data_IF_823569850530
#
_entry.id   IF_823569850530
#
_cell.length_a   1.000
_cell.length_b   1.000
_cell.length_c   1.000
_cell.angle_alpha   90.00
_cell.angle_beta   90.00
_cell.angle_gamma   90.00
#
_symmetry.space_group_name_H-M   'P 1'
#
loop_
_entity.id
_entity.type
_entity.pdbx_description
1 polymer ?
#
# COMPACT_ATOMS: atom_id res chain seq x y z
N UNK A 1 11.46 -4.53 11.32
CA UNK A 1 10.10 -3.56 11.01
C UNK A 1 10.11 -3.37 9.47
N UNK A 2 8.83 -3.84 8.78
CA UNK A 2 9.11 -2.96 7.24
C UNK A 2 8.02 -2.12 7.66
N UNK A 3 8.32 -0.99 6.83
CA UNK A 3 7.35 0.12 6.42
C UNK A 3 6.08 -0.12 5.38
N UNK A 4 5.07 0.37 5.41
CA UNK A 4 3.85 0.17 5.14
C UNK A 4 4.17 1.31 3.94
N UNK A 5 4.70 2.77 3.70
CA UNK A 5 4.72 3.71 3.50
C UNK A 5 5.64 3.52 2.54
N UNK A 6 6.82 2.67 2.47
CA UNK A 6 8.12 2.12 1.54
C UNK A 6 7.77 1.10 0.68
N UNK A 7 7.35 0.05 1.59
CA UNK A 7 7.71 -1.63 0.58
C UNK A 7 6.00 -2.03 1.40
N UNK A 8 5.13 -1.66 0.66
CA UNK A 8 3.72 -2.03 0.54
C UNK A 8 3.21 -3.17 0.37
N UNK A 9 2.30 -4.28 1.41
CA UNK A 9 1.71 -5.91 0.61
C UNK A 9 0.50 -5.25 0.99
N UNK A 10 -0.05 -6.23 0.19
CA UNK A 10 -1.71 -6.57 0.66
C UNK A 10 -2.22 -6.61 2.11
N UNK A 11 -3.19 -6.12 2.60
CA UNK A 11 -3.55 -5.83 3.83
C UNK A 11 -3.18 -4.78 4.81
N UNK A 12 -1.81 -3.90 4.21
CA UNK A 12 -1.53 -2.35 5.19
C UNK A 12 -2.78 -1.80 4.56
N UNK A 13 -2.64 -0.77 5.94
CA UNK A 13 -3.75 0.04 5.70
C UNK A 13 -2.69 1.48 6.62
N UNK A 14 -2.95 2.43 6.05
CA UNK A 14 -2.21 3.80 6.34
C UNK A 14 -3.24 4.42 5.92
N UNK A 15 -3.26 5.84 6.90
CA UNK A 15 -4.42 6.86 7.20
C UNK A 15 -3.51 8.23 6.94
N UNK A 16 -4.23 9.52 5.80
CA UNK A 16 -2.88 10.56 5.67
C UNK A 16 -4.23 11.70 5.55
N UNK A 17 -3.85 12.81 6.14
CA UNK A 17 -5.33 14.20 6.21
C UNK A 17 -6.69 13.18 6.04
N UNK A 18 -6.88 12.25 7.10
CA UNK A 18 -8.37 12.12 6.88
C UNK A 18 -9.02 10.80 5.72
N UNK A 19 -7.73 9.94 5.06
CA UNK A 19 -7.87 9.60 3.86
C UNK A 19 -7.42 8.56 3.88
N UNK A 20 -7.84 7.18 4.40
CA UNK A 20 -7.47 5.93 4.49
C UNK A 20 -7.36 5.03 3.21
N UNK A 21 -6.50 4.09 2.60
CA UNK A 21 -5.93 3.60 1.76
C UNK A 21 -5.64 1.90 2.41
N UNK A 22 -6.22 1.23 1.82
CA UNK A 22 -5.79 -0.52 2.42
C UNK A 22 -5.35 -0.90 0.85
N UNK A 23 -4.24 -1.49 1.30
CA UNK A 23 -3.24 -2.07 0.02
C UNK A 23 -3.88 -3.35 -0.37
N UNK A 24 -4.11 -3.35 -1.62
CA UNK A 24 -5.32 -4.52 -1.97
C UNK A 24 -4.32 -5.58 -3.03
N UNK A 25 -3.90 -4.75 -3.64
CA UNK A 25 -2.31 -5.68 -4.47
C UNK A 25 -0.99 -5.29 -4.34
N UNK A 26 -0.19 -5.69 -4.81
CA UNK A 26 0.99 -5.09 -5.48
C UNK A 26 1.84 -5.37 -7.00
N UNK A 27 2.19 -4.72 -7.58
CA UNK A 27 2.47 -5.36 -8.87
C UNK A 27 3.65 -5.65 -9.18
N UNK A 28 4.50 -6.41 -9.45
CA UNK A 28 5.62 -6.68 -9.66
C UNK A 28 6.41 -6.70 -11.30
N UNK A 29 7.36 -6.22 -11.24
CA UNK A 29 8.21 -6.41 -12.74
C UNK A 29 8.77 -7.38 -12.94
N UNK A 30 9.85 -8.33 -13.67
CA UNK A 30 9.77 -9.35 -14.15
C UNK A 30 11.30 -9.96 -13.12
N UNK A 31 11.73 -8.60 -12.63
CA UNK A 31 12.37 -8.93 -11.44
C UNK A 31 12.66 -8.71 -9.87
N UNK A 32 11.14 -8.90 -10.15
CA UNK A 32 10.62 -9.05 -8.46
C UNK A 32 10.76 -7.76 -7.48
N UNK A 33 10.91 -6.02 -8.43
CA UNK A 33 10.30 -5.19 -7.84
C UNK A 33 9.30 -4.51 -7.91
N UNK A 34 8.48 -4.03 -6.61
CA UNK A 34 7.37 -3.19 -6.51
C UNK A 34 6.88 -2.31 -7.78
N UNK A 35 6.22 -2.11 -8.63
CA UNK A 35 5.98 -0.72 -9.37
C UNK A 35 4.89 -0.32 -9.72
N UNK A 36 4.25 -1.00 -9.17
CA UNK A 36 2.51 -0.68 -8.36
C UNK A 36 1.83 -0.93 -7.31
N UNK A 37 0.77 -0.22 -6.62
CA UNK A 37 -0.18 -0.46 -5.46
C UNK A 37 -1.33 -0.39 -6.19
N UNK A 38 -2.31 -1.19 -5.76
CA UNK A 38 -3.68 -1.20 -5.88
C UNK A 38 -4.19 -0.85 -4.59
N UNK A 39 -4.85 0.07 -3.89
CA UNK A 39 -5.34 0.52 -3.18
C UNK A 39 -6.52 0.53 -3.25
N UNK A 40 -7.29 0.40 -1.76
CA UNK A 40 -9.12 0.87 -2.12
C UNK A 40 -9.38 1.25 -0.42
N UNK A 41 -10.47 1.72 -0.27
CA UNK A 41 -10.94 1.98 1.18
C UNK A 41 -11.09 0.91 1.90
N UNK A 42 -10.87 0.66 3.12
CA UNK A 42 -10.85 -0.79 3.80
C UNK A 42 -12.46 -1.28 4.52
N UNK A 43 -13.18 -0.24 4.46
CA UNK A 43 -14.87 -0.25 5.01
C UNK A 43 -15.64 0.61 3.97
N UNK A 44 -15.17 1.10 2.68
CA UNK A 44 -16.16 1.54 2.00
C UNK A 44 -15.94 1.31 0.55
N UNK A 45 -17.15 0.14 -0.18
CA UNK A 45 -16.75 0.05 -1.04
C UNK A 45 -17.20 0.99 -2.14
N UNK A 46 -15.56 1.32 -2.64
CA UNK A 46 -15.11 2.32 -3.86
C UNK A 46 -14.26 1.35 -4.49
N UNK A 47 -14.55 1.82 -5.91
CA UNK A 47 -13.31 1.46 -6.99
C UNK A 47 -11.86 0.86 -6.69
N UNK A 48 -11.21 0.23 -6.58
CA UNK A 48 -9.77 0.03 -6.08
C UNK A 48 -9.05 0.70 -7.04
N UNK A 49 -8.08 1.52 -6.83
CA UNK A 49 -7.17 2.66 -7.39
C UNK A 49 -5.24 1.70 -7.82
N UNK A 50 -4.90 1.78 -8.53
CA UNK A 50 -3.48 1.83 -9.39
C UNK A 50 -2.71 3.11 -9.20
N UNK A 51 -2.04 2.81 -8.33
CA UNK A 51 -1.03 3.75 -8.64
C UNK A 51 0.83 3.37 -8.99
N UNK A 52 1.69 4.04 -9.50
CA UNK A 52 3.20 3.50 -9.23
C UNK A 52 3.70 4.02 -7.50
N UNK A 53 4.56 2.94 -7.56
CA UNK A 53 5.14 2.93 -6.45
C UNK A 53 5.95 4.15 -5.16
N UNK A 54 6.10 4.92 -6.86
CA UNK A 54 6.86 6.46 -6.16
C UNK A 54 5.89 7.47 -5.98
N UNK A 55 4.12 7.28 -6.63
CA UNK A 55 3.25 8.06 -6.42
C UNK A 55 2.96 7.06 -4.95
N UNK A 56 2.81 6.20 -4.82
CA UNK A 56 2.35 5.69 -3.37
C UNK A 56 3.51 6.21 -2.25
N UNK A 57 4.66 6.15 -2.25
CA UNK A 57 5.64 7.14 -1.47
C UNK A 57 5.29 8.28 -1.11
N UNK A 58 5.63 8.83 -2.19
CA UNK A 58 5.32 10.59 -2.30
C UNK A 58 3.90 10.72 -1.45
N UNK A 59 2.72 10.10 -1.15
CA UNK A 59 1.61 10.06 -1.17
C UNK A 59 1.92 10.17 0.56
N UNK A 60 2.68 8.78 0.71
CA UNK A 60 3.08 8.14 2.21
C UNK A 60 3.96 8.86 3.33
N UNK A 61 4.73 10.16 2.66
CA UNK A 61 6.03 10.42 2.96
C UNK A 61 6.19 11.02 4.61
N UNK A 62 5.10 11.75 5.06
CA UNK A 62 5.23 12.68 6.02
C UNK A 62 4.44 11.83 7.49
N UNK A 63 2.85 12.55 7.20
CA UNK A 63 1.40 12.26 7.90
C UNK A 63 1.38 11.50 7.83
N UNK A 64 1.66 10.38 6.75
CA UNK A 64 0.73 8.68 6.83
C UNK A 64 1.48 8.03 8.07
N UNK A 65 -0.08 7.99 8.53
CA UNK A 65 -0.08 6.74 9.41
C UNK A 65 0.24 5.45 9.26
N UNK A 66 0.56 4.48 9.71
CA UNK A 66 0.43 2.94 9.78
C UNK A 66 -0.85 2.72 10.49
N UNK A 67 -1.74 2.41 10.38
CA UNK A 67 -2.98 1.87 11.04
C UNK A 67 -2.69 0.60 11.64
N UNK A 68 -2.17 0.05 10.33
CA UNK A 68 -2.32 -1.97 10.17
C UNK A 68 -1.01 -2.11 9.04
N UNK A 69 -0.33 -3.46 9.70
CA UNK A 69 0.91 -3.78 8.63
C UNK A 69 -0.47 -4.78 8.42
N UNK A 70 0.08 -5.25 6.65
CA UNK A 70 -0.32 -6.70 6.07
C UNK A 70 0.99 -7.50 6.41
N UNK A 71 0.29 -8.65 6.45
CA UNK A 71 0.86 -10.32 6.33
C UNK A 71 1.71 -9.98 4.90
N UNK A 72 2.95 -9.88 5.11
CA UNK A 72 4.12 -10.17 3.84
C UNK A 72 3.65 -11.81 3.59
N UNK A 73 3.17 -11.70 2.35
CA UNK A 73 3.01 -13.05 1.99
C UNK A 73 4.81 -13.93 2.41
N UNK A 74 4.95 -14.74 2.48
CA UNK A 74 6.13 -15.71 2.79
C UNK A 74 5.85 -16.75 1.92
N UNK A 75 5.85 -16.88 0.34
CA UNK A 75 5.91 -17.72 -0.30
C UNK A 75 7.12 -18.57 0.01
N UNK A 76 7.08 -19.77 0.88
CA UNK A 76 8.17 -20.61 1.00
C UNK A 76 8.57 -21.20 -0.20
#
# INVERSE_FOLDING_TARGET
MRDPRKNPVPGDVITRLGTTREVKATKLNDRGTVTHVVYGHPTVDLPETETTIASWRAWAKLDAMVVREGAACTTN
#
